data_IF_991329318042
#
_entry.id   IF_991329318042
#
_cell.length_a   1.000
_cell.length_b   1.000
_cell.length_c   1.000
_cell.angle_alpha   90.00
_cell.angle_beta   90.00
_cell.angle_gamma   90.00
#
_symmetry.space_group_name_H-M   'P 1'
#
loop_
_entity.id
_entity.type
_entity.pdbx_description
1 polymer ?
#
# COMPACT_ATOMS: atom_id res chain seq x y z
N UNK A 1 75.11 4.44 35.88
CA UNK A 1 75.56 3.55 34.93
C UNK A 1 74.92 2.13 34.96
N UNK A 2 74.67 1.94 33.42
CA UNK A 2 74.05 1.03 33.47
C UNK A 2 72.64 1.10 33.03
N UNK A 3 72.49 1.37 31.67
CA UNK A 3 70.90 1.62 30.92
C UNK A 3 70.45 -0.18 30.87
N UNK A 4 69.05 -0.22 30.94
CA UNK A 4 68.19 -1.17 30.71
C UNK A 4 67.38 -0.40 30.06
N UNK A 5 67.48 -1.38 28.39
CA UNK A 5 66.60 -1.25 27.44
C UNK A 5 65.96 -2.31 27.83
N UNK A 6 64.19 -1.61 27.94
CA UNK A 6 63.26 -2.69 27.45
C UNK A 6 62.42 -2.75 26.63
N UNK A 7 62.83 -3.89 25.55
CA UNK A 7 62.25 -4.02 24.41
C UNK A 7 60.67 -4.18 24.61
N UNK A 8 59.67 -3.14 23.96
CA UNK A 8 58.52 -3.27 24.14
C UNK A 8 57.84 -3.98 23.05
N UNK A 9 57.50 -5.56 23.30
CA UNK A 9 56.66 -6.19 21.88
C UNK A 9 55.62 -5.40 21.45
N UNK A 10 55.63 -5.18 20.55
CA UNK A 10 54.43 -4.74 19.05
C UNK A 10 53.90 -6.20 18.95
N UNK A 11 52.86 -5.99 19.90
CA UNK A 11 51.74 -7.09 19.06
C UNK A 11 50.54 -6.36 18.30
N UNK A 12 50.53 -7.00 17.02
CA UNK A 12 49.54 -6.60 15.98
C UNK A 12 48.29 -7.25 16.20
N UNK A 13 47.20 -7.07 16.72
CA UNK A 13 46.14 -7.10 16.99
C UNK A 13 45.52 -7.13 15.69
N UNK A 14 45.56 -7.83 14.43
CA UNK A 14 44.93 -7.62 13.31
C UNK A 14 42.98 -7.67 13.82
N UNK A 15 42.52 -6.26 13.73
CA UNK A 15 41.09 -6.66 13.56
C UNK A 15 40.04 -6.62 12.51
N UNK A 16 40.22 -8.21 12.21
CA UNK A 16 38.93 -8.72 11.07
C UNK A 16 37.86 -7.90 11.23
N UNK A 17 37.19 -6.59 11.11
CA UNK A 17 36.24 -6.26 10.50
C UNK A 17 35.14 -7.58 9.55
N UNK A 18 34.72 -8.05 10.21
CA UNK A 18 33.31 -8.82 10.01
C UNK A 18 32.48 -7.56 9.80
N UNK A 19 32.56 -6.93 8.19
CA UNK A 19 31.53 -6.17 8.13
C UNK A 19 29.97 -7.39 7.73
N UNK A 20 29.30 -7.22 8.77
CA UNK A 20 28.15 -7.85 8.74
C UNK A 20 27.02 -6.77 7.40
N UNK A 21 26.62 -7.51 6.69
CA UNK A 21 25.39 -7.26 5.64
C UNK A 21 24.28 -7.07 6.81
N UNK A 22 24.24 -5.76 8.00
CA UNK A 22 22.93 -5.83 8.34
C UNK A 22 22.18 -4.94 7.23
N UNK A 23 21.53 -5.94 6.78
CA UNK A 23 19.98 -5.69 6.04
C UNK A 23 19.18 -4.21 6.78
N UNK A 24 19.06 -3.16 6.84
CA UNK A 24 18.13 -2.63 7.63
C UNK A 24 16.76 -2.74 6.94
N UNK A 25 16.31 -3.38 7.58
CA UNK A 25 15.00 -4.02 7.47
C UNK A 25 14.63 -2.35 7.86
N UNK A 26 13.73 -1.43 6.84
CA UNK A 26 13.22 -0.10 6.65
C UNK A 26 12.42 -0.35 7.58
N UNK A 27 11.82 -0.09 8.40
CA UNK A 27 10.81 -0.07 9.56
C UNK A 27 9.66 0.41 8.54
N UNK A 28 9.07 -0.10 8.07
CA UNK A 28 7.94 -0.16 7.46
C UNK A 28 6.64 0.44 8.20
N UNK A 29 6.74 1.93 7.84
CA UNK A 29 6.02 2.38 8.95
C UNK A 29 4.61 2.18 8.70
N UNK A 30 3.59 1.26 9.86
CA UNK A 30 2.60 1.25 9.64
C UNK A 30 1.50 1.72 9.57
N UNK A 31 1.10 2.20 8.53
CA UNK A 31 -0.07 2.99 8.29
C UNK A 31 -1.27 2.75 9.41
N UNK A 32 -1.59 3.53 10.18
CA UNK A 32 -2.95 3.21 10.82
C UNK A 32 -4.31 4.26 10.04
N UNK A 33 -5.27 3.33 9.79
CA UNK A 33 -6.52 3.89 9.50
C UNK A 33 -7.55 4.23 10.10
N UNK A 34 -7.92 5.04 10.00
CA UNK A 34 -9.15 5.56 10.90
C UNK A 34 -10.24 4.62 11.11
N UNK A 35 -11.04 3.73 9.98
CA UNK A 35 -12.13 2.67 9.85
C UNK A 35 -11.47 1.41 8.84
N UNK A 36 -11.96 0.47 9.18
CA UNK A 36 -11.59 -0.78 9.18
C UNK A 36 -11.82 -0.67 7.25
N UNK A 37 -10.99 -2.19 6.05
CA UNK A 37 -11.42 -2.08 5.18
C UNK A 37 -12.99 -2.19 4.95
N UNK A 38 -13.98 -3.23 5.22
CA UNK A 38 -15.05 -2.93 5.03
C UNK A 38 -15.78 -1.56 5.34
N UNK A 39 -15.96 -1.03 6.60
CA UNK A 39 -16.22 0.10 6.83
C UNK A 39 -16.24 1.40 5.93
N UNK A 40 -14.87 1.57 5.32
CA UNK A 40 -14.93 2.17 4.12
C UNK A 40 -15.60 1.78 2.91
N UNK A 41 -15.70 0.72 2.44
CA UNK A 41 -16.45 0.09 1.46
C UNK A 41 -17.80 0.76 1.57
N UNK A 42 -18.48 0.14 2.57
CA UNK A 42 -19.65 0.05 3.16
C UNK A 42 -20.28 1.73 2.81
N UNK A 43 -19.07 2.53 3.61
CA UNK A 43 -19.88 3.81 4.03
C UNK A 43 -19.68 4.93 3.10
N UNK A 44 -18.56 4.55 2.04
CA UNK A 44 -18.27 5.20 0.88
C UNK A 44 -18.84 4.32 -0.78
N UNK A 45 -17.68 3.58 -0.85
CA UNK A 45 -17.93 2.96 -2.12
C UNK A 45 -19.17 1.99 -2.80
N UNK A 46 -19.55 1.33 -2.05
CA UNK A 46 -20.88 1.01 -2.03
C UNK A 46 -22.19 1.36 -2.50
N UNK A 47 -22.26 2.96 -2.11
CA UNK A 47 -22.74 4.03 -2.26
C UNK A 47 -23.46 4.02 -3.87
N UNK A 48 -22.55 3.99 -4.90
CA UNK A 48 -22.69 3.90 -5.99
C UNK A 48 -22.04 2.38 -6.61
N UNK A 49 -20.88 2.07 -6.18
CA UNK A 49 -21.19 0.53 -6.54
C UNK A 49 -21.65 -0.66 -6.10
N UNK A 50 -23.08 -0.24 -5.45
CA UNK A 50 -23.38 -1.44 -4.88
C UNK A 50 -22.87 -2.03 -3.76
N UNK A 51 -23.49 -3.06 -2.70
CA UNK A 51 -23.26 -3.62 -1.33
C UNK A 51 -22.49 -4.92 -1.75
N UNK A 52 -22.63 -5.47 -2.92
CA UNK A 52 -22.03 -6.71 -4.07
C UNK A 52 -20.73 -6.47 -4.79
N UNK A 53 -20.69 -5.21 -4.94
CA UNK A 53 -19.78 -4.66 -5.95
C UNK A 53 -20.67 -5.25 -7.33
N UNK A 54 -21.64 -4.87 -7.70
CA UNK A 54 -22.79 -5.26 -8.85
C UNK A 54 -22.64 -4.10 -9.70
N UNK A 55 -21.98 -2.90 -9.43
CA UNK A 55 -22.71 -1.25 -10.05
C UNK A 55 -23.22 -1.11 -10.62
N UNK A 56 -23.79 0.03 -10.87
CA UNK A 56 -25.28 0.54 -11.37
C UNK A 56 -25.09 1.04 -13.21
N UNK A 57 -25.63 0.13 -14.04
CA UNK A 57 -25.46 0.69 -15.23
C UNK A 57 -26.40 1.71 -15.54
N UNK A 58 -27.06 2.46 -14.77
CA UNK A 58 -28.08 3.17 -15.50
C UNK A 58 -26.99 4.71 -14.96
N UNK A 59 -26.54 4.49 -13.43
CA UNK A 59 -25.73 5.47 -12.99
C UNK A 59 -24.42 5.58 -14.24
N UNK A 60 -23.57 4.47 -15.15
CA UNK A 60 -22.57 4.18 -15.87
C UNK A 60 -21.40 3.97 -14.24
N UNK A 61 -21.83 3.10 -13.38
CA UNK A 61 -21.00 2.77 -12.53
C UNK A 61 -21.01 1.31 -12.95
N UNK A 62 -19.12 0.93 -12.35
CA UNK A 62 -18.78 -0.34 -13.16
C UNK A 62 -19.01 -1.10 -12.04
N UNK A 63 -18.99 -2.43 -12.27
CA UNK A 63 -18.94 -3.33 -11.27
C UNK A 63 -17.77 -3.55 -10.89
N UNK A 64 -17.38 -4.01 -9.58
CA UNK A 64 -16.37 -3.87 -9.38
C UNK A 64 -15.62 -5.74 -8.69
N UNK A 65 -16.46 -6.55 -8.79
CA UNK A 65 -17.21 -7.88 -8.25
C UNK A 65 -16.24 -8.90 -9.71
N UNK A 66 -16.05 -8.64 -10.11
CA UNK A 66 -15.98 -9.49 -11.97
C UNK A 66 -14.21 -9.09 -12.21
N UNK A 67 -13.94 -8.28 -10.95
CA UNK A 67 -11.99 -8.41 -11.11
C UNK A 67 -11.70 -9.18 -10.14
N UNK A 68 -9.93 -9.67 -10.10
CA UNK A 68 -9.41 -10.58 -9.63
C UNK A 68 -8.72 -9.24 -8.22
N UNK A 69 -8.23 -9.95 -7.50
CA UNK A 69 -7.56 -8.91 -6.56
C UNK A 69 -6.60 -7.98 -6.64
N UNK A 70 -5.47 -8.38 -7.94
CA UNK A 70 -4.63 -7.65 -8.52
C UNK A 70 -4.81 -6.59 -9.25
N UNK A 71 -5.51 -7.27 -9.98
CA UNK A 71 -6.72 -5.63 -11.15
C UNK A 71 -7.04 -4.77 -10.24
N UNK A 72 -7.68 -5.31 -9.35
CA UNK A 72 -8.39 -4.00 -8.60
C UNK A 72 -7.27 -3.34 -7.56
N UNK A 73 -6.13 -3.94 -7.25
CA UNK A 73 -5.05 -3.22 -6.50
C UNK A 73 -4.14 -2.13 -7.90
N UNK A 74 -4.36 -2.77 -9.19
CA UNK A 74 -3.77 -1.65 -9.52
C UNK A 74 -4.48 -0.61 -9.80
N UNK A 75 -5.86 -0.57 -10.00
CA UNK A 75 -6.47 0.37 -10.31
C UNK A 75 -6.99 1.34 -9.57
N UNK A 76 -7.56 0.66 -8.26
CA UNK A 76 -7.26 1.66 -6.82
C UNK A 76 -6.09 2.09 -6.74
N UNK A 77 -4.98 1.94 -6.73
CA UNK A 77 -3.76 2.44 -6.73
C UNK A 77 -3.52 3.85 -7.93
N UNK A 78 -3.65 3.31 -9.07
CA UNK A 78 -4.05 4.57 -10.48
C UNK A 78 -4.68 5.64 -9.57
N UNK A 79 -6.21 5.30 -9.37
CA UNK A 79 -7.06 6.28 -8.48
C UNK A 79 -6.54 6.90 -7.60
N UNK A 80 -6.00 6.32 -6.82
CA UNK A 80 -5.99 7.36 -5.54
C UNK A 80 -4.24 8.01 -5.96
N UNK A 81 -3.59 7.77 -6.29
CA UNK A 81 -2.19 8.09 -6.86
C UNK A 81 -2.15 9.45 -8.14
N UNK A 82 -3.68 9.24 -8.57
CA UNK A 82 -3.48 10.49 -9.69
C UNK A 82 -2.91 10.04 -10.79
N UNK A 83 -2.87 8.33 -11.37
CA UNK A 83 -2.04 7.73 -12.55
C UNK A 83 -3.23 7.49 -13.60
N UNK A 84 -2.79 7.64 -14.31
CA UNK A 84 -3.44 7.71 -15.82
C UNK A 84 -3.77 6.02 -16.22
N UNK A 85 -4.80 5.30 -15.54
CA UNK A 85 -4.92 3.87 -16.07
C UNK A 85 -5.20 4.10 -17.51
N UNK A 86 -3.84 3.51 -18.50
CA UNK A 86 -4.28 2.99 -19.63
C UNK A 86 -5.92 2.45 -20.37
N UNK A 87 -5.97 1.64 -19.24
CA UNK A 87 -7.58 0.81 -19.27
C UNK A 87 -8.93 1.28 -19.87
N UNK A 88 -9.07 2.32 -18.38
CA UNK A 88 -10.81 2.95 -18.06
C UNK A 88 -10.44 4.44 -18.82
N UNK A 89 -9.79 5.36 -19.46
CA UNK A 89 -9.66 6.42 -20.37
C UNK A 89 -10.63 7.21 -18.86
N UNK A 90 -11.84 7.92 -19.34
CA UNK A 90 -12.33 9.04 -18.67
C UNK A 90 -12.91 8.81 -17.34
N UNK A 91 -13.09 7.22 -17.62
CA UNK A 91 -14.05 6.33 -16.02
C UNK A 91 -13.28 6.49 -14.81
N UNK A 92 -11.99 7.08 -15.02
CA UNK A 92 -11.13 7.16 -13.73
C UNK A 92 -10.51 8.35 -13.29
N UNK A 93 -10.92 9.60 -14.01
CA UNK A 93 -10.68 10.87 -13.78
C UNK A 93 -11.90 11.09 -12.68
N UNK A 94 -13.23 11.05 -12.70
CA UNK A 94 -14.34 10.99 -12.25
C UNK A 94 -13.75 10.09 -10.58
N UNK A 95 -13.36 8.63 -10.67
CA UNK A 95 -12.86 8.28 -9.45
C UNK A 95 -11.70 8.93 -8.58
N UNK A 96 -11.06 9.55 -9.68
CA UNK A 96 -9.57 10.06 -8.82
C UNK A 96 -10.09 11.03 -7.90
N UNK A 97 -11.27 11.61 -8.48
CA UNK A 97 -11.43 13.43 -7.77
C UNK A 97 -12.53 12.54 -6.52
N UNK A 98 -13.36 11.60 -6.78
CA UNK A 98 -14.11 11.32 -5.93
C UNK A 98 -13.27 10.62 -4.58
N UNK A 99 -12.06 9.80 -4.99
CA UNK A 99 -11.06 9.13 -4.40
C UNK A 99 -10.33 10.34 -3.38
N UNK A 100 -9.82 11.27 -3.73
CA UNK A 100 -9.76 12.23 -2.95
C UNK A 100 -10.04 13.20 -2.00
N UNK A 101 -11.75 13.23 -2.63
CA UNK A 101 -12.38 14.00 -1.44
C UNK A 101 -12.86 12.57 -0.70
N UNK A 102 -13.22 11.28 -0.59
CA UNK A 102 -13.01 10.19 0.47
C UNK A 102 -12.24 10.26 1.09
N UNK A 103 -10.41 10.48 0.89
CA UNK A 103 -9.00 10.07 1.67
C UNK A 103 -9.19 11.58 2.68
N UNK A 104 -9.65 13.06 2.13
CA UNK A 104 -9.78 14.12 2.57
C UNK A 104 -11.06 13.77 3.88
N UNK A 105 -12.22 13.37 3.41
CA UNK A 105 -12.74 12.99 5.08
C UNK A 105 -12.08 11.68 6.17
N UNK A 106 -11.23 11.86 5.35
CA UNK A 106 -10.92 10.19 6.24
C UNK A 106 -11.33 8.88 6.48
N UNK A 107 -11.59 8.98 5.24
CA UNK A 107 -12.20 7.50 4.37
C UNK A 107 -10.64 6.66 3.81
N UNK A 108 -9.98 6.69 4.40
CA UNK A 108 -8.40 6.10 3.82
C UNK A 108 -8.16 4.75 3.73
N UNK A 109 -7.95 3.90 3.34
CA UNK A 109 -7.82 2.51 3.18
C UNK A 109 -6.21 2.01 2.56
N UNK A 110 -5.86 0.25 3.42
CA UNK A 110 -4.88 0.03 2.47
C UNK A 110 -5.28 -0.46 1.07
N UNK A 111 -4.65 -0.46 -0.04
CA UNK A 111 -5.16 -0.79 -1.33
C UNK A 111 -5.12 -2.41 -1.18
N UNK A 112 -4.29 -2.89 -1.08
CA UNK A 112 -4.14 -4.30 -0.78
C UNK A 112 -5.41 -5.21 -0.52
N UNK A 113 -5.82 -4.61 0.72
CA UNK A 113 -6.92 -4.83 1.40
C UNK A 113 -7.95 -4.77 1.14
N UNK A 114 -8.36 -3.70 0.74
CA UNK A 114 -9.34 -3.09 -0.31
C UNK A 114 -9.85 -3.79 -1.47
N UNK A 115 -8.81 -4.27 -2.20
CA UNK A 115 -8.29 -5.00 -3.48
C UNK A 115 -9.21 -6.40 -2.96
N UNK A 116 -8.31 -6.89 -1.95
CA UNK A 116 -9.13 -8.55 -1.47
C UNK A 116 -10.43 -8.14 -1.05
N UNK A 117 -10.69 -7.77 -0.64
CA UNK A 117 -12.17 -7.13 0.11
C UNK A 117 -13.30 -7.09 -1.33
N UNK A 118 -13.08 -6.05 -2.04
CA UNK A 118 -13.56 -6.01 -3.28
C UNK A 118 -13.87 -7.08 -4.36
N UNK A 119 -12.80 -8.04 -4.52
CA UNK A 119 -12.75 -9.68 -5.32
C UNK A 119 -13.17 -10.63 -4.84
N UNK A 120 -13.56 -10.77 -3.25
CA UNK A 120 -14.16 -11.47 -2.67
C UNK A 120 -16.23 -11.21 -3.05
N UNK A 121 -16.27 -9.83 -2.99
CA UNK A 121 -17.85 -9.33 -2.92
C UNK A 121 -18.95 -10.75 -4.14
N UNK A 122 -18.28 -10.94 -4.75
CA UNK A 122 -19.01 -11.26 -6.04
C UNK A 122 -19.38 -13.06 -5.54
N UNK A 123 -18.86 -13.32 -4.93
CA UNK A 123 -18.80 -14.95 -3.87
C UNK A 123 -19.81 -15.20 -3.13
N UNK A 124 -21.22 -14.61 -2.75
CA UNK A 124 -21.75 -14.83 -1.77
C UNK A 124 -23.02 -15.18 -2.43
#
# INVERSE_FOLDING_TARGET
MIKQISTIALATVAFIALTGCSGEKKATEVKTYKFSTVEVYEKSCSKCHGMNGEGNPEKKTPALNDRTAGEMAQDLYDIKNGGTNQSSGTDHDIMEHNMQKLVDKGFDYDINSMAEYMSKLSKK
#
